data_IF_181568712363
#
_entry.id   IF_181568712363
#
_cell.length_a   1.000
_cell.length_b   1.000
_cell.length_c   1.000
_cell.angle_alpha   90.00
_cell.angle_beta   90.00
_cell.angle_gamma   90.00
#
_symmetry.space_group_name_H-M   'P 1'
#
loop_
_entity.id
_entity.type
_entity.pdbx_description
1 polymer ?
#
# COMPACT_ATOMS: atom_id res chain seq x y z
N UNK A 1 29.05 7.70 -23.02
CA UNK A 1 28.40 7.83 -21.78
C UNK A 1 29.11 8.08 -20.50
N UNK A 2 28.98 7.82 -19.57
CA UNK A 2 29.67 7.73 -18.46
C UNK A 2 29.65 6.41 -17.79
N UNK A 3 30.50 5.37 -17.80
CA UNK A 3 30.55 3.91 -16.78
C UNK A 3 30.33 4.28 -15.95
N UNK A 4 29.11 3.63 -15.32
CA UNK A 4 28.66 3.48 -14.06
C UNK A 4 27.42 4.35 -13.78
N UNK A 5 27.11 5.28 -14.11
CA UNK A 5 25.75 6.28 -13.98
C UNK A 5 24.67 5.73 -14.24
N UNK A 6 23.57 5.42 -13.87
CA UNK A 6 21.87 5.06 -14.11
C UNK A 6 21.52 6.04 -14.81
N UNK A 7 20.27 5.72 -15.38
CA UNK A 7 19.24 6.30 -15.67
C UNK A 7 18.33 7.34 -14.37
N UNK A 8 18.05 5.98 -13.88
CA UNK A 8 17.31 6.04 -12.61
C UNK A 8 17.75 5.52 -11.55
N UNK A 9 18.14 5.69 -10.03
CA UNK A 9 17.75 5.41 -8.78
C UNK A 9 16.47 5.43 -8.73
N UNK A 10 16.01 4.12 -7.87
CA UNK A 10 14.57 4.41 -6.99
C UNK A 10 15.24 3.86 -5.67
N UNK A 11 15.14 4.84 -4.69
CA UNK A 11 15.14 4.63 -3.36
C UNK A 11 13.69 4.02 -2.54
N UNK A 12 13.70 2.89 -2.07
CA UNK A 12 12.99 1.82 -1.60
C UNK A 12 12.12 0.69 -2.53
N UNK A 13 12.79 -0.33 -2.22
CA UNK A 13 12.05 -1.65 -2.76
C UNK A 13 10.50 -2.20 -2.06
N UNK A 14 9.69 -0.77 -1.84
CA UNK A 14 8.01 -1.34 -1.61
C UNK A 14 8.07 -1.58 -2.59
N UNK A 15 6.44 -1.97 -2.38
CA UNK A 15 5.07 -1.79 -3.40
C UNK A 15 5.52 -1.25 -4.72
N UNK A 16 5.49 0.40 -4.16
CA UNK A 16 5.66 1.56 -4.96
C UNK A 16 6.57 1.58 -5.88
N UNK A 17 7.51 1.49 -4.96
CA UNK A 17 8.90 1.42 -5.89
C UNK A 17 9.28 0.21 -6.61
N UNK A 18 8.54 -1.01 -6.27
CA UNK A 18 8.74 -1.78 -7.46
C UNK A 18 8.26 -1.74 -8.59
N UNK A 19 6.55 -0.76 -8.48
CA UNK A 19 5.97 -0.70 -9.49
C UNK A 19 6.62 -0.21 -10.74
N UNK A 20 7.51 1.15 -9.87
CA UNK A 20 7.75 2.21 -10.84
C UNK A 20 9.62 1.52 -11.39
N UNK A 21 10.33 1.14 -11.04
CA UNK A 21 11.03 0.42 -11.44
C UNK A 21 10.82 -0.68 -12.56
N UNK A 22 9.71 -1.31 -12.68
CA UNK A 22 9.09 -2.29 -13.58
C UNK A 22 8.48 -1.17 -14.70
N UNK A 23 7.68 -0.30 -14.61
CA UNK A 23 7.44 0.45 -15.33
C UNK A 23 8.61 1.12 -16.21
N UNK A 24 9.46 1.64 -15.68
CA UNK A 24 10.92 2.51 -16.17
C UNK A 24 11.71 1.14 -16.99
N UNK A 25 12.10 0.24 -16.30
CA UNK A 25 12.84 -0.86 -17.20
C UNK A 25 12.17 -1.32 -18.45
N UNK A 26 10.87 -1.86 -17.94
CA UNK A 26 9.47 -2.07 -19.35
C UNK A 26 10.18 -1.02 -20.54
N UNK A 27 10.22 0.23 -20.22
CA UNK A 27 10.59 1.56 -21.28
C UNK A 27 12.09 1.80 -21.39
N UNK A 28 12.69 0.56 -21.06
CA UNK A 28 14.32 0.27 -21.87
C UNK A 28 15.19 1.32 -20.90
N UNK A 29 14.66 1.86 -19.46
CA UNK A 29 15.61 2.77 -18.93
C UNK A 29 16.44 2.00 -17.85
N UNK A 30 18.01 2.39 -18.10
CA UNK A 30 18.50 1.61 -16.72
C UNK A 30 18.30 2.41 -15.22
N UNK A 31 17.67 1.03 -14.41
CA UNK A 31 17.02 1.55 -13.23
C UNK A 31 17.89 0.55 -12.30
N UNK A 32 18.16 0.85 -11.22
CA UNK A 32 18.79 0.19 -10.39
C UNK A 32 17.91 0.64 -8.39
N UNK A 33 17.39 -0.59 -8.21
CA UNK A 33 16.62 -0.38 -6.78
C UNK A 33 17.71 -0.24 -5.62
N UNK A 34 17.13 0.67 -4.63
CA UNK A 34 18.31 0.37 -3.52
C UNK A 34 17.26 0.17 -2.34
N UNK A 35 17.00 -0.71 -1.57
CA UNK A 35 16.36 -1.13 -0.73
C UNK A 35 17.34 -1.82 0.84
N UNK A 36 16.82 -0.99 1.83
CA UNK A 36 17.74 -1.16 3.05
C UNK A 36 17.73 -2.40 4.10
N UNK A 37 16.45 -3.02 3.41
CA UNK A 37 15.94 -4.44 3.81
C UNK A 37 16.90 -5.58 2.76
N UNK A 38 17.51 -6.63 4.16
CA UNK A 38 17.86 -7.49 2.96
C UNK A 38 17.01 -9.00 2.30
N UNK A 39 16.01 -8.80 3.71
CA UNK A 39 15.02 -9.78 3.20
C UNK A 39 13.65 -8.74 3.32
N UNK A 40 12.49 -9.81 2.37
CA UNK A 40 11.38 -9.03 1.89
C UNK A 40 10.58 -8.89 3.70
N UNK A 41 9.74 -7.70 3.83
CA UNK A 41 9.14 -8.07 4.78
C UNK A 41 8.09 -8.80 4.30
N UNK A 42 7.47 -9.64 5.74
CA UNK A 42 6.13 -10.27 5.88
C UNK A 42 5.19 -9.91 6.46
N UNK A 43 5.39 -8.16 6.67
CA UNK A 43 3.80 -7.16 7.53
C UNK A 43 3.45 -7.10 6.22
N UNK A 44 2.34 -6.90 6.23
CA UNK A 44 1.36 -6.56 5.45
C UNK A 44 0.22 -5.48 5.98
N UNK A 45 0.42 -4.49 5.89
CA UNK A 45 -0.28 -3.14 6.30
C UNK A 45 -1.85 -3.17 5.25
N UNK A 46 -1.63 -2.73 3.90
CA UNK A 46 -2.29 -2.98 2.90
C UNK A 46 -2.55 -3.82 2.02
N UNK A 47 -3.66 -4.55 1.43
CA UNK A 47 -4.57 -5.28 1.18
C UNK A 47 -5.33 -5.37 -0.35
N UNK A 48 -5.78 -3.86 0.03
CA UNK A 48 -7.10 -3.94 -1.04
C UNK A 48 -6.09 -3.07 -2.42
N UNK A 49 -6.68 -3.72 -3.53
CA UNK A 49 -6.00 -3.55 -4.53
C UNK A 49 -7.15 -2.43 -5.90
N UNK A 50 -7.17 -1.44 -6.06
CA UNK A 50 -8.66 -0.87 -6.66
C UNK A 50 -7.88 -1.26 -7.96
N UNK A 51 -9.34 -1.01 -9.17
CA UNK A 51 -9.36 -1.07 -10.46
C UNK A 51 -8.52 -0.24 -11.08
N UNK A 52 -8.35 0.75 -10.54
CA UNK A 52 -6.71 1.71 -12.04
C UNK A 52 -5.53 0.96 -11.76
N UNK A 53 -5.37 0.78 -10.06
CA UNK A 53 -4.21 -0.35 -10.32
C UNK A 53 -4.10 -1.23 -10.07
N UNK A 54 -5.04 -2.13 -10.82
CA UNK A 54 -4.67 -3.31 -11.20
C UNK A 54 -5.15 -3.11 -12.96
N UNK A 55 -5.37 -2.15 -13.64
CA UNK A 55 -4.64 -1.76 -15.07
C UNK A 55 -3.42 -1.18 -14.99
N UNK A 56 -3.09 -0.57 -14.16
CA UNK A 56 -1.21 -0.22 -13.78
C UNK A 56 -0.44 -1.44 -13.73
N UNK A 57 -0.91 -2.31 -12.76
CA UNK A 57 -0.03 -3.97 -12.84
C UNK A 57 -0.14 -4.61 -14.28
N UNK A 58 -1.33 -4.29 -15.00
CA UNK A 58 -1.35 -4.98 -16.07
C UNK A 58 -0.69 -3.98 -17.19
N UNK A 59 -0.18 -3.30 -17.13
CA UNK A 59 0.99 -2.71 -17.85
C UNK A 59 2.21 -3.26 -17.88
N UNK A 60 2.44 -3.65 -16.28
CA UNK A 60 3.78 -4.74 -15.98
C UNK A 60 3.73 -6.15 -16.23
N UNK A 61 2.43 -6.59 -16.85
CA UNK A 61 1.67 -8.20 -17.07
C UNK A 61 1.79 -8.75 -15.50
N UNK A 62 1.51 -7.95 -14.61
CA UNK A 62 1.69 -8.59 -13.36
C UNK A 62 0.39 -8.67 -12.69
N UNK A 63 -0.87 -8.62 -13.64
CA UNK A 63 -2.15 -8.43 -12.99
C UNK A 63 -3.17 -9.37 -12.83
N UNK A 64 -2.61 -10.89 -13.75
CA UNK A 64 -3.56 -11.73 -13.81
C UNK A 64 -2.76 -12.72 -12.53
N UNK A 65 -1.75 -12.84 -12.71
CA UNK A 65 -1.09 -13.45 -11.92
C UNK A 65 -0.98 -13.21 -10.11
N UNK A 66 -1.62 -11.24 -10.18
CA UNK A 66 -2.34 -11.40 -8.97
C UNK A 66 -3.72 -11.82 -8.54
N UNK A 67 -4.05 -11.49 -9.61
CA UNK A 67 -5.84 -11.58 -9.45
C UNK A 67 -6.09 -13.12 -8.91
N UNK A 68 -5.70 -14.13 -9.90
CA UNK A 68 -5.40 -15.46 -9.62
C UNK A 68 -4.99 -16.00 -8.12
N UNK A 69 -4.55 -15.11 -7.24
CA UNK A 69 -4.06 -15.45 -5.96
C UNK A 69 -5.13 -14.39 -4.97
N UNK A 70 -5.90 -13.53 -5.39
CA UNK A 70 -6.64 -12.71 -4.74
C UNK A 70 -8.14 -13.35 -4.58
N UNK A 71 -8.38 -12.20 -3.22
CA UNK A 71 -10.18 -12.11 -3.25
C UNK A 71 -10.69 -11.48 -4.03
N UNK A 72 -11.82 -11.78 -5.20
CA UNK A 72 -12.30 -10.73 -5.52
C UNK A 72 -13.34 -10.36 -4.65
N UNK A 73 -13.20 -8.83 -4.23
CA UNK A 73 -14.30 -8.14 -3.67
C UNK A 73 -15.18 -7.58 -4.58
N UNK A 74 -16.70 -7.58 -5.05
CA UNK A 74 -17.60 -7.08 -5.68
C UNK A 74 -18.67 -5.87 -5.12
N UNK A 75 -18.30 -6.61 -3.52
CA UNK A 75 -19.70 -5.42 -2.95
C UNK A 75 -18.88 -5.56 -1.80
N UNK A 76 -19.43 -4.36 -1.29
CA UNK A 76 -18.85 -4.00 0.84
C UNK A 76 -20.17 -3.49 1.29
N UNK A 77 -20.17 -3.41 2.54
CA UNK A 77 -21.47 -3.51 3.16
C UNK A 77 -21.24 -2.66 4.43
N UNK A 78 -21.89 -1.54 4.82
CA UNK A 78 -22.08 -1.07 5.74
C UNK A 78 -22.92 -1.25 6.82
N UNK A 79 -22.13 -1.32 7.93
CA UNK A 79 -23.14 -1.89 9.10
C UNK A 79 -23.42 -1.04 10.64
N UNK A 80 -24.14 -0.80 11.39
CA UNK A 80 -23.88 -0.64 12.86
C UNK A 80 -25.26 -0.99 13.90
N UNK A 81 -24.78 -1.49 15.10
CA UNK A 81 -25.79 -2.05 15.96
C UNK A 81 -26.34 -3.30 15.02
N UNK A 82 -25.85 -4.09 14.59
CA UNK A 82 -26.20 -5.12 13.41
C UNK A 82 -27.30 -4.75 12.33
N UNK A 83 -27.76 -3.69 11.87
CA UNK A 83 -28.25 -3.10 11.17
C UNK A 83 -27.68 -2.90 10.04
N UNK A 84 -28.02 -3.25 8.30
CA UNK A 84 -27.60 -2.99 7.54
C UNK A 84 -27.92 -1.34 7.18
N UNK A 85 -26.63 -0.42 7.14
CA UNK A 85 -27.37 1.22 6.47
C UNK A 85 -27.31 0.94 5.25
N UNK A 86 -26.41 0.16 4.64
CA UNK A 86 -26.10 -0.05 2.84
C UNK A 86 -25.03 -0.72 2.45
N UNK A 87 -25.29 -0.69 1.00
CA UNK A 87 -24.69 -1.91 0.12
C UNK A 87 -23.95 -0.92 -0.71
N UNK A 88 -22.53 -1.49 -1.42
CA UNK A 88 -21.88 -0.54 -2.69
C UNK A 88 -21.28 -1.88 -3.23
N UNK A 89 -22.18 -1.97 -5.03
CA UNK A 89 -21.73 -3.08 -5.47
C UNK A 89 -20.56 -2.54 -6.56
N UNK A 90 -19.63 -2.40 -6.76
CA UNK A 90 -18.54 -2.38 -7.34
C UNK A 90 -18.63 -3.09 -8.73
N UNK A 91 -18.90 -3.88 -9.67
CA UNK A 91 -19.71 -4.52 -10.51
C UNK A 91 -20.65 -3.39 -11.25
N UNK A 92 -21.27 -2.81 -10.77
CA UNK A 92 -22.15 -1.48 -11.66
C UNK A 92 -21.22 -0.25 -11.94
N UNK A 93 -19.83 -0.23 -11.44
CA UNK A 93 -19.24 1.10 -11.67
C UNK A 93 -18.01 1.03 -12.64
N UNK A 94 -18.02 -0.32 -13.67
CA UNK A 94 -17.33 -0.15 -14.85
C UNK A 94 -17.05 -1.18 -15.65
N UNK A 95 -16.63 -1.62 -16.69
CA UNK A 95 -16.79 -3.12 -17.23
C UNK A 95 -15.23 -4.12 -17.04
N UNK A 96 -13.61 -2.99 -16.76
CA UNK A 96 -13.08 -3.43 -16.65
C UNK A 96 -12.57 -3.68 -14.87
N UNK A 97 -12.45 -4.90 -14.19
CA UNK A 97 -11.78 -4.78 -13.33
C UNK A 97 -13.34 -4.25 -12.48
N UNK A 98 -14.30 -5.51 -12.48
CA UNK A 98 -15.62 -4.62 -11.21
C UNK A 98 -15.63 -5.06 -9.99
N UNK A 99 -13.90 -5.31 -9.27
CA UNK A 99 -14.00 -5.80 -8.01
C UNK A 99 -12.55 -5.19 -7.28
N UNK A 100 -12.73 -5.12 -6.21
CA UNK A 100 -11.20 -4.72 -5.61
C UNK A 100 -10.48 -6.08 -5.12
N UNK A 101 -9.58 -5.89 -5.55
CA UNK A 101 -8.76 -7.42 -5.19
C UNK A 101 -8.15 -7.24 -4.08
N UNK A 102 -8.20 -8.35 -3.01
CA UNK A 102 -7.55 -8.39 -1.63
C UNK A 102 -6.51 -9.81 -1.46
N UNK A 103 -4.90 -8.77 -1.51
CA UNK A 103 -4.20 -9.63 -1.54
C UNK A 103 -3.34 -9.18 -0.60
N UNK A 104 -2.88 -10.29 0.78
CA UNK A 104 -1.59 -9.93 1.35
C UNK A 104 -0.50 -8.96 0.66
N UNK A 105 0.03 -8.04 1.34
CA UNK A 105 1.09 -6.30 0.92
C UNK A 105 2.49 -7.63 0.60
N UNK A 106 3.15 -8.50 0.76
CA UNK A 106 3.98 -9.35 0.76
C UNK A 106 4.00 -10.28 -0.47
N UNK A 107 2.82 -10.46 -1.17
CA UNK A 107 2.51 -11.60 -2.19
C UNK A 107 2.28 -10.44 -3.61
N UNK A 108 2.32 -9.39 -3.14
CA UNK A 108 1.99 -8.26 -3.96
C UNK A 108 3.77 -7.81 -4.31
N UNK A 109 4.49 -7.58 -3.05
CA UNK A 109 5.62 -7.47 -3.50
C UNK A 109 6.72 -8.06 -4.01
N UNK A 110 6.66 -9.87 -3.53
CA UNK A 110 6.93 -10.58 -4.27
C UNK A 110 6.43 -10.34 -6.13
N UNK A 111 5.78 -10.13 -6.03
CA UNK A 111 5.34 -10.39 -7.62
C UNK A 111 5.83 -9.65 -8.85
N UNK A 112 5.83 -8.10 -7.73
CA UNK A 112 6.54 -7.02 -8.55
C UNK A 112 7.73 -7.14 -8.33
N UNK A 113 8.35 -7.98 -7.18
CA UNK A 113 10.23 -8.17 -7.41
C UNK A 113 10.35 -9.09 -8.58
N UNK A 114 9.50 -10.10 -8.41
CA UNK A 114 10.03 -11.61 -9.15
C UNK A 114 9.76 -10.62 -11.02
N UNK A 115 8.99 -9.57 -11.30
CA UNK A 115 8.48 -8.82 -11.82
C UNK A 115 9.85 -7.96 -12.68
N UNK A 116 10.53 -6.95 -11.42
CA UNK A 116 11.12 -6.57 -12.15
C UNK A 116 13.10 -7.32 -12.48
N UNK A 117 12.85 -8.53 -11.72
CA UNK A 117 14.18 -9.12 -11.88
C UNK A 117 14.16 -9.53 -13.49
N UNK A 118 13.06 -10.27 -14.01
CA UNK A 118 12.91 -10.41 -14.94
C UNK A 118 13.07 -9.03 -16.45
N UNK A 119 13.20 -8.14 -16.00
CA UNK A 119 13.02 -7.40 -16.75
C UNK A 119 14.65 -6.50 -16.44
N UNK A 120 14.92 -6.59 -15.55
CA UNK A 120 16.63 -5.90 -14.86
C UNK A 120 17.15 -6.84 -14.03
N UNK A 121 17.79 -7.58 -14.26
CA UNK A 121 18.22 -9.30 -13.13
C UNK A 121 19.28 -8.13 -12.33
N UNK A 122 19.37 -9.05 -11.28
CA UNK A 122 20.19 -8.46 -10.66
C UNK A 122 20.37 -6.71 -9.98
N UNK A 123 19.72 -5.68 -10.83
CA UNK A 123 18.99 -4.40 -10.33
C UNK A 123 18.03 -4.12 -9.00
N UNK A 124 18.08 -5.11 -8.37
CA UNK A 124 17.48 -4.85 -6.91
C UNK A 124 18.75 -5.08 -5.66
N UNK A 125 19.87 -3.89 -5.03
CA UNK A 125 20.48 -3.78 -4.22
C UNK A 125 19.55 -4.12 -2.68
N UNK A 126 19.76 -5.35 -2.00
CA UNK A 126 19.24 -5.20 -0.09
C UNK A 126 20.32 -4.98 -0.19
N UNK A 127 19.93 -4.54 1.57
CA UNK A 127 21.07 -3.92 2.52
C UNK A 127 21.39 -2.73 2.33
N UNK A 128 21.29 -1.91 1.04
CA UNK A 128 21.53 -0.54 0.52
C UNK A 128 20.74 0.25 1.20
N UNK A 129 21.47 0.71 2.37
CA UNK A 129 20.85 2.02 3.39
C UNK A 129 21.21 3.52 2.71
N UNK A 130 20.58 4.33 2.07
CA UNK A 130 20.74 5.31 1.55
C UNK A 130 20.41 6.65 2.83
N UNK A 131 22.02 7.17 2.85
CA UNK A 131 22.37 8.40 3.64
C UNK A 131 22.01 9.88 3.47
N UNK A 132 22.54 10.02 2.14
CA UNK A 132 22.21 11.59 1.54
C UNK A 132 22.12 11.35 0.10
N UNK A 133 21.04 12.24 -0.06
CA UNK A 133 20.98 12.23 -1.57
C UNK A 133 21.37 13.92 -2.44
N UNK A 134 22.00 14.26 -3.24
CA UNK A 134 22.58 15.67 -3.71
C UNK A 134 22.41 15.71 -5.07
N UNK A 135 21.59 16.66 -5.25
CA UNK A 135 21.54 17.39 -7.16
C UNK A 135 22.41 18.22 -7.35
N UNK A 136 23.38 17.56 -8.16
CA UNK A 136 24.60 18.04 -8.87
C UNK A 136 24.35 19.24 -9.66
N UNK A 137 23.09 18.95 -10.03
CA UNK A 137 22.58 19.97 -11.44
C UNK A 137 22.93 18.74 -12.64
N UNK A 138 23.68 18.49 -13.28
CA UNK A 138 23.74 17.24 -14.55
C UNK A 138 23.66 15.79 -13.94
N UNK A 139 23.78 15.42 -12.73
CA UNK A 139 23.36 14.42 -12.40
C UNK A 139 22.70 14.14 -10.99
N UNK A 140 22.49 13.44 -9.72
CA UNK A 140 22.36 13.06 -8.42
C UNK A 140 23.54 12.47 -7.74
N UNK A 141 24.10 12.53 -7.04
CA UNK A 141 24.85 11.82 -6.10
C UNK A 141 24.28 11.05 -4.97
N UNK A 142 24.16 9.90 -4.89
CA UNK A 142 23.31 9.20 -3.89
C UNK A 142 24.40 8.38 -2.62
N UNK A 143 24.64 8.75 -1.56
CA UNK A 143 25.35 8.08 -0.49
C UNK A 143 24.72 7.06 -0.56
N UNK A 144 25.61 6.15 -0.65
CA UNK A 144 24.65 4.43 0.46
C UNK A 144 25.79 3.88 1.21
N UNK A 145 25.39 3.85 2.68
CA UNK A 145 25.86 2.62 3.33
C UNK A 145 25.38 1.35 3.55
N UNK A 146 25.51 -0.01 3.87
CA UNK A 146 25.56 -1.12 3.86
C UNK A 146 24.88 -1.37 5.73
N UNK A 147 23.98 -1.82 5.70
CA UNK A 147 24.00 -2.79 6.89
C UNK A 147 25.01 -3.75 7.26
N UNK A 148 25.72 -3.69 7.96
CA UNK A 148 26.91 -4.26 8.32
C UNK A 148 26.23 -5.20 9.73
N UNK A 149 24.84 -5.86 9.89
CA UNK A 149 24.51 -6.51 10.75
C UNK A 149 24.25 -8.10 10.61
N UNK A 150 25.60 -8.58 11.04
CA UNK A 150 26.39 -9.57 11.14
C UNK A 150 24.59 -10.50 11.45
N UNK A 151 24.75 -11.21 10.60
CA UNK A 151 23.98 -12.56 11.05
C UNK A 151 24.11 -13.59 12.49
N UNK A 152 23.27 -13.72 13.28
CA UNK A 152 24.00 -14.28 14.78
C UNK A 152 24.10 -15.71 14.26
N UNK A 153 25.31 -15.35 14.44
CA UNK A 153 26.23 -17.14 14.55
C UNK A 153 25.52 -17.70 14.79
N UNK A 154 25.29 -18.83 14.08
CA UNK A 154 24.21 -20.01 14.85
C UNK A 154 25.58 -20.81 15.77
N UNK A 155 24.38 -21.22 16.79
CA UNK A 155 25.34 -22.16 17.74
C UNK A 155 25.37 -23.39 17.32
N UNK A 156 27.19 -23.99 17.57
CA UNK A 156 27.70 -24.82 16.70
C UNK A 156 27.14 -26.43 16.37
N UNK A 157 27.49 -26.32 15.41
CA UNK A 157 26.97 -27.69 15.08
C UNK A 157 28.07 -28.32 14.04
N UNK A 158 28.82 -29.30 15.09
CA UNK A 158 29.88 -30.24 14.13
C UNK A 158 29.11 -31.10 13.04
N UNK A 159 29.22 -30.72 12.01
CA UNK A 159 28.92 -32.16 11.04
C UNK A 159 30.21 -31.98 9.99
N UNK A 160 30.45 -33.47 9.59
CA UNK A 160 31.38 -33.17 8.28
C UNK A 160 31.03 -33.11 6.92
N UNK A 161 32.15 -32.79 5.82
CA UNK A 161 31.71 -32.35 4.79
C UNK A 161 30.79 -33.45 3.97
N UNK A 162 29.85 -33.30 3.77
CA UNK A 162 29.19 -34.47 2.46
C UNK A 162 29.41 -33.09 1.36
N UNK A 163 29.83 -33.45 0.16
CA UNK A 163 29.70 -32.64 -0.90
C UNK A 163 28.15 -31.86 -1.93
N UNK A 164 27.84 -30.78 -1.79
CA UNK A 164 26.64 -30.61 -2.60
C UNK A 164 27.18 -29.77 -3.89
N UNK A 165 26.57 -29.98 -5.08
CA UNK A 165 27.15 -28.94 -5.97
C UNK A 165 26.92 -27.45 -6.01
N UNK A 166 27.82 -26.72 -6.80
CA UNK A 166 27.88 -25.07 -6.90
C UNK A 166 27.27 -24.86 -8.15
N UNK A 167 26.55 -23.75 -7.29
CA UNK A 167 25.18 -22.99 -8.13
C UNK A 167 25.15 -22.26 -7.43
N UNK A 168 26.30 -21.53 -6.61
CA UNK A 168 26.18 -19.85 -6.17
C UNK A 168 25.97 -19.03 -7.15
N UNK A 169 24.68 -18.41 -7.10
CA UNK A 169 24.52 -17.13 -7.59
C UNK A 169 25.35 -16.44 -6.42
N UNK A 170 26.44 -15.46 -6.42
CA UNK A 170 27.36 -14.63 -5.27
C UNK A 170 26.42 -13.46 -5.07
N UNK A 171 26.53 -13.27 -3.99
CA UNK A 171 25.45 -11.94 -3.21
C UNK A 171 26.70 -10.93 -4.00
N UNK A 172 26.13 -10.41 -4.96
CA UNK A 172 26.84 -8.72 -5.54
C UNK A 172 27.16 -7.97 -4.06
N UNK A 173 28.36 -7.67 -3.65
CA UNK A 173 28.36 -6.64 -3.11
C UNK A 173 28.26 -5.10 -3.15
N UNK A 174 27.47 -4.79 -1.74
CA UNK A 174 27.16 -3.61 -1.78
C UNK A 174 27.98 -2.35 -1.26
N UNK A 175 28.48 -1.58 -3.20
CA UNK A 175 29.74 -0.83 -2.29
C UNK A 175 29.00 0.15 -0.89
N UNK A 176 29.91 0.53 -0.66
CA UNK A 176 30.17 1.48 0.74
C UNK A 176 30.32 2.65 -0.24
N UNK A 177 29.74 3.86 -0.09
CA UNK A 177 30.26 5.11 -1.41
C UNK A 177 29.11 5.63 -2.18
N UNK A 178 29.61 6.71 -2.82
CA UNK A 178 28.51 7.55 -3.80
C UNK A 178 28.56 6.93 -5.03
N UNK A 179 26.87 6.36 -5.43
CA UNK A 179 26.46 5.54 -6.40
C UNK A 179 25.24 7.14 -7.35
N UNK A 180 25.76 7.37 -8.59
CA UNK A 180 25.54 8.67 -9.74
C UNK A 180 24.27 7.59 -10.43
N UNK A 181 23.13 8.84 -10.33
CA UNK A 181 22.00 8.63 -11.46
C UNK A 181 21.68 10.12 -12.22
N UNK A 182 20.85 9.91 -13.31
CA UNK A 182 20.75 11.24 -14.01
C UNK A 182 19.51 11.57 -13.12
N UNK A 183 18.75 10.69 -12.45
CA UNK A 183 17.35 10.82 -11.92
C UNK A 183 17.16 10.19 -10.44
N UNK A 184 16.48 10.30 -9.45
CA UNK A 184 16.71 10.05 -8.05
C UNK A 184 15.12 9.82 -7.67
N UNK A 185 14.73 8.31 -7.27
CA UNK A 185 13.11 8.54 -7.32
C UNK A 185 13.10 7.96 -5.73
N UNK A 186 12.73 8.86 -4.68
CA UNK A 186 12.20 8.25 -3.08
C UNK A 186 10.94 8.32 -3.24
N UNK A 187 11.15 6.33 -3.05
CA UNK A 187 10.04 5.53 -2.71
C UNK A 187 9.82 5.03 -1.11
N UNK A 188 10.78 5.77 -0.54
CA UNK A 188 11.54 4.96 0.73
C UNK A 188 10.63 5.38 2.14
N UNK A 189 9.13 5.51 1.76
CA UNK A 189 8.06 5.50 2.91
C UNK A 189 8.14 6.56 3.42
N UNK A 190 7.00 7.07 4.64
CA UNK A 190 6.73 8.56 5.22
C UNK A 190 7.56 8.76 5.98
N UNK A 191 8.82 8.28 6.29
CA UNK A 191 9.87 8.50 6.45
C UNK A 191 11.44 8.64 5.92
N UNK A 192 11.17 9.37 4.90
CA UNK A 192 11.65 9.53 3.70
C UNK A 192 13.33 10.34 3.50
N UNK A 193 14.61 9.41 3.61
CA UNK A 193 15.67 10.25 3.62
C UNK A 193 15.98 11.37 2.44
N UNK A 194 15.36 10.71 1.27
CA UNK A 194 15.46 11.73 -0.01
C UNK A 194 14.47 12.99 -0.06
N UNK A 195 13.24 12.63 0.12
CA UNK A 195 12.32 13.72 0.69
C UNK A 195 13.22 14.81 1.53
N UNK A 196 13.65 14.48 2.66
CA UNK A 196 14.49 15.55 3.37
C UNK A 196 16.05 16.00 3.11
N UNK A 197 16.69 15.35 2.16
CA UNK A 197 17.58 15.68 1.44
C UNK A 197 17.49 16.86 0.32
N UNK A 198 16.25 16.17 -0.24
CA UNK A 198 15.79 17.49 -0.98
C UNK A 198 15.23 19.09 -0.81
N UNK A 199 15.26 18.46 1.18
CA UNK A 199 14.27 20.05 1.09
C UNK A 199 13.04 20.07 1.14
N UNK A 200 12.41 19.39 0.95
CA UNK A 200 10.71 19.64 0.51
C UNK A 200 10.38 18.94 1.94
N UNK A 201 9.26 20.27 2.31
CA UNK A 201 8.61 19.65 3.60
C UNK A 201 7.41 18.58 3.85
N UNK A 202 7.49 18.30 4.57
CA UNK A 202 5.75 17.24 4.89
C UNK A 202 5.30 17.57 5.62
N UNK A 203 3.82 18.04 5.25
CA UNK A 203 3.09 19.16 6.11
C UNK A 203 1.80 18.20 6.96
N UNK A 204 1.54 18.24 8.25
CA UNK A 204 0.36 17.24 8.54
C UNK A 204 -0.91 17.97 7.94
N UNK A 205 -1.47 16.65 8.02
CA UNK A 205 -3.06 17.23 7.44
C UNK A 205 -4.12 16.16 8.28
N UNK A 206 -5.10 17.02 8.52
CA UNK A 206 -5.99 16.17 9.37
C UNK A 206 -5.81 15.99 10.97
N UNK A 207 -6.69 15.65 11.73
CA UNK A 207 -6.51 14.58 12.88
C UNK A 207 -5.73 13.51 13.24
N UNK A 208 -4.79 13.42 14.24
CA UNK A 208 -4.45 11.35 13.82
C UNK A 208 -5.49 10.74 14.54
N UNK A 209 -5.22 8.76 13.96
CA UNK A 209 -6.51 8.34 14.30
C UNK A 209 -5.16 7.18 14.96
N UNK A 210 -5.83 6.03 15.47
CA UNK A 210 -5.12 4.89 16.05
C UNK A 210 -5.95 3.61 15.43
N UNK A 211 -5.29 2.66 15.22
CA UNK A 211 -5.61 1.50 15.05
C UNK A 211 -5.31 0.25 15.55
N UNK A 212 -6.17 -1.02 15.96
CA UNK A 212 -5.35 -2.29 15.96
C UNK A 212 -5.67 -2.96 15.01
N UNK A 213 -4.95 -3.75 14.30
CA UNK A 213 -4.90 -5.06 13.27
C UNK A 213 -4.70 -6.07 13.37
N UNK A 214 -5.06 -6.89 12.71
CA UNK A 214 -5.30 -8.73 12.74
C UNK A 214 -5.44 -9.74 11.82
N UNK A 215 -5.16 -10.44 11.55
CA UNK A 215 -4.86 -11.85 10.87
C UNK A 215 -5.94 -12.88 11.34
N UNK A 216 -7.30 -13.42 11.05
CA UNK A 216 -7.86 -14.78 11.73
C UNK A 216 -8.27 -15.59 10.70
N UNK A 217 -8.12 -16.95 10.77
CA UNK A 217 -8.79 -18.06 10.24
C UNK A 217 -9.84 -17.96 10.61
N UNK A 218 -10.55 -18.02 9.85
CA UNK A 218 -12.92 -18.01 9.89
C UNK A 218 -13.53 -19.02 9.43
N UNK A 219 -12.57 -20.12 9.01
CA UNK A 219 -12.71 -21.25 8.58
C UNK A 219 -13.68 -21.58 9.54
N UNK A 220 -13.05 -22.43 10.88
CA UNK A 220 -14.13 -22.94 11.60
C UNK A 220 -15.35 -22.38 12.18
N UNK A 221 -15.91 -21.03 11.87
CA UNK A 221 -17.39 -20.21 11.74
C UNK A 221 -17.86 -20.28 10.74
N UNK A 222 -17.46 -20.79 9.64
CA UNK A 222 -18.00 -20.46 8.26
C UNK A 222 -19.23 -21.46 7.95
N UNK A 223 -19.70 -22.41 9.03
CA UNK A 223 -20.78 -23.21 8.79
C UNK A 223 -22.35 -22.91 9.30
N UNK A 224 -22.16 -22.07 10.45
CA UNK A 224 -23.71 -21.59 11.28
C UNK A 224 -23.69 -20.63 11.14
N UNK A 225 -22.94 -19.46 11.84
CA UNK A 225 -23.42 -18.15 12.23
C UNK A 225 -23.95 -17.39 10.78
N UNK A 226 -22.89 -17.27 10.12
CA UNK A 226 -23.04 -16.25 8.66
C UNK A 226 -23.91 -16.32 8.15
N UNK A 227 -24.51 -17.62 7.74
CA UNK A 227 -25.77 -18.14 7.29
C UNK A 227 -26.96 -17.57 7.91
N UNK A 228 -27.16 -17.41 9.00
CA UNK A 228 -28.27 -16.64 9.18
C UNK A 228 -28.64 -15.28 9.79
N UNK A 229 -27.75 -14.42 9.55
CA UNK A 229 -27.65 -12.61 9.83
C UNK A 229 -27.34 -12.39 8.48
N UNK A 230 -27.34 -12.56 6.95
CA UNK A 230 -26.99 -12.05 5.90
C UNK A 230 -28.31 -12.25 4.73
N UNK A 231 -29.52 -13.38 5.07
CA UNK A 231 -30.18 -13.21 4.36
C UNK A 231 -29.47 -14.63 2.82
N UNK A 232 -30.66 -15.30 2.34
CA UNK A 232 -30.24 -16.05 1.20
C UNK A 232 -29.22 -16.04 0.52
N UNK A 233 -27.96 -15.06 0.09
CA UNK A 233 -27.17 -14.90 -0.93
C UNK A 233 -26.33 -16.01 -0.35
N UNK A 234 -25.63 -16.87 -1.96
CA UNK A 234 -24.59 -17.83 -1.92
C UNK A 234 -23.53 -17.99 -1.05
N UNK A 235 -23.20 -18.98 0.02
CA UNK A 235 -22.49 -19.21 0.91
C UNK A 235 -20.98 -18.78 0.63
N UNK A 236 -20.40 -18.55 -0.61
CA UNK A 236 -19.18 -18.24 -1.92
C UNK A 236 -19.23 -16.44 -1.24
N UNK A 237 -20.57 -15.69 -1.55
CA UNK A 237 -20.99 -14.39 -1.69
C UNK A 237 -20.91 -13.65 -0.47
N UNK A 238 -20.78 -14.57 0.92
CA UNK A 238 -20.43 -13.80 2.22
C UNK A 238 -19.27 -14.08 2.21
N UNK A 239 -18.28 -14.76 2.70
CA UNK A 239 -16.95 -14.72 2.38
C UNK A 239 -16.01 -13.94 1.34
N UNK A 240 -16.82 -13.64 0.80
CA UNK A 240 -15.63 -12.09 -0.71
C UNK A 240 -16.08 -11.02 -0.08
N UNK A 241 -16.43 -10.76 0.92
CA UNK A 241 -17.53 -9.59 1.38
C UNK A 241 -16.65 -8.62 2.05
N UNK A 242 -16.20 -7.59 1.80
CA UNK A 242 -15.43 -6.82 2.91
C UNK A 242 -16.93 -5.97 3.81
N UNK A 243 -17.10 -5.82 4.87
CA UNK A 243 -17.69 -5.01 5.70
C UNK A 243 -17.70 -3.90 7.29
N UNK A 244 -18.01 -2.83 6.82
CA UNK A 244 -17.43 -1.73 7.35
C UNK A 244 -18.29 -1.45 8.53
N UNK A 245 -18.08 -1.95 9.99
CA UNK A 245 -19.08 -1.89 10.74
C UNK A 245 -18.66 -0.23 11.17
N UNK A 246 -19.76 0.63 10.94
CA UNK A 246 -19.36 2.31 11.91
C UNK A 246 -20.29 2.16 13.34
N UNK A 247 -19.34 1.70 14.31
CA UNK A 247 -19.90 1.15 15.85
C UNK A 247 -20.02 2.84 16.51
N UNK A 248 -20.76 2.82 17.58
CA UNK A 248 -20.67 4.02 18.62
C UNK A 248 -19.29 4.06 18.95
N UNK A 249 -18.53 3.18 19.79
CA UNK A 249 -16.78 2.74 19.85
C UNK A 249 -15.86 2.97 18.69
N UNK A 250 -16.63 3.33 17.73
CA UNK A 250 -15.45 3.66 16.16
C UNK A 250 -15.55 2.73 15.35
N UNK A 251 -15.03 2.87 14.25
CA UNK A 251 -15.17 2.04 13.15
C UNK A 251 -14.54 0.56 13.37
N UNK A 252 -15.08 -0.64 12.78
CA UNK A 252 -14.11 -1.69 12.83
C UNK A 252 -14.40 -1.79 11.60
N UNK A 253 -13.44 -2.65 10.68
CA UNK A 253 -13.46 -2.69 9.35
C UNK A 253 -13.26 -4.59 9.33
N UNK A 254 -13.57 -5.08 8.12
CA UNK A 254 -13.79 -6.44 8.04
C UNK A 254 -13.60 -6.62 6.49
N UNK A 255 -11.40 -7.35 6.18
CA UNK A 255 -11.79 -7.77 5.19
C UNK A 255 -11.58 -9.32 4.83
N UNK A 256 -12.06 -9.98 3.45
CA UNK A 256 -11.69 -11.19 3.33
C UNK A 256 -10.13 -11.04 2.79
N UNK A 257 -9.69 -12.45 2.70
CA UNK A 257 -8.14 -12.80 2.70
C UNK A 257 -8.27 -14.25 1.95
N UNK A 258 -6.70 -14.59 1.22
CA UNK A 258 -6.93 -16.12 0.70
C UNK A 258 -6.92 -17.07 1.60
N UNK A 259 -7.15 -18.24 1.46
CA UNK A 259 -7.38 -19.10 2.05
C UNK A 259 -8.44 -19.23 3.29
N UNK A 260 -9.52 -18.63 3.25
CA UNK A 260 -10.58 -18.40 4.41
C UNK A 260 -10.14 -17.30 5.43
N UNK A 261 -9.18 -16.78 5.29
CA UNK A 261 -8.59 -15.73 6.70
C UNK A 261 -9.73 -14.62 6.28
N UNK A 262 -9.56 -13.69 7.31
CA UNK A 262 -10.01 -12.54 7.39
C UNK A 262 -8.98 -11.71 8.09
N UNK A 263 -8.71 -9.81 7.51
CA UNK A 263 -8.24 -9.19 8.10
C UNK A 263 -8.90 -8.13 8.85
N UNK A 264 -9.17 -8.07 10.22
CA UNK A 264 -9.61 -7.16 11.05
C UNK A 264 -9.06 -5.99 11.28
N UNK A 265 -9.60 -4.55 11.40
CA UNK A 265 -9.32 -3.39 12.15
C UNK A 265 -9.89 -2.78 12.39
N UNK A 266 -9.77 -1.80 13.73
CA UNK A 266 -10.25 -1.61 14.87
C UNK A 266 -9.54 -0.12 14.98
N UNK A 267 -10.71 1.00 14.57
CA UNK A 267 -10.37 2.33 15.43
C UNK A 267 -10.34 2.32 16.94
N UNK A 268 -8.60 2.73 17.02
CA UNK A 268 -8.67 2.45 18.71
C UNK A 268 -8.63 4.06 19.42
N UNK A 269 -8.68 4.79 20.85
CA UNK A 269 -8.60 5.65 21.05
C UNK A 269 -7.37 6.29 21.34
N UNK A 270 -6.58 5.40 21.71
CA UNK A 270 -5.03 5.16 21.80
C UNK A 270 -4.20 4.37 21.14
N UNK A 271 -2.78 4.77 20.78
CA UNK A 271 -2.00 3.98 20.24
C UNK A 271 -1.48 2.71 21.55
N UNK A 272 -2.14 1.55 21.62
CA UNK A 272 -1.62 0.22 22.61
C UNK A 272 -0.85 -0.64 21.68
N UNK A 273 0.98 -0.23 21.74
CA UNK A 273 1.76 -1.61 21.06
C UNK A 273 1.76 -2.94 22.00
N UNK A 274 1.43 -2.83 22.69
CA UNK A 274 1.35 -4.69 23.65
C UNK A 274 -0.15 -4.63 23.19
N UNK A 275 -1.34 -4.56 22.39
CA UNK A 275 -2.67 -4.91 22.61
C UNK A 275 -1.98 -6.40 21.72
N UNK A 276 -2.97 -7.95 22.37
CA UNK A 276 -2.69 -8.62 21.80
C UNK A 276 -3.96 -8.84 20.70
N UNK A 277 -4.02 -10.20 19.95
CA UNK A 277 -5.34 -10.27 19.21
C UNK A 277 -6.25 -10.96 19.96
N UNK A 278 -6.21 -11.37 21.25
CA UNK A 278 -7.74 -11.26 21.55
C UNK A 278 -7.93 -10.10 22.71
N UNK A 279 -7.26 -9.25 22.47
CA UNK A 279 -7.71 -7.55 22.93
C UNK A 279 -8.54 -6.97 21.78
N UNK A 280 -8.04 -7.70 20.38
CA UNK A 280 -8.58 -7.34 18.92
C UNK A 280 -10.03 -7.89 19.17
N UNK A 281 -9.82 -9.20 19.18
CA UNK A 281 -11.04 -10.14 18.94
C UNK A 281 -12.29 -9.09 20.52
N UNK A 282 -12.08 -8.81 21.09
CA UNK A 282 -12.15 -8.77 22.64
C UNK A 282 -13.22 -7.32 21.57
N UNK A 283 -12.33 -6.09 21.38
CA UNK A 283 -13.19 -4.85 20.69
C UNK A 283 -14.06 -5.34 19.66
N UNK A 284 -13.74 -6.32 18.93
CA UNK A 284 -14.46 -6.62 17.85
C UNK A 284 -15.76 -7.06 18.15
N UNK A 285 -15.69 -8.08 19.23
CA UNK A 285 -17.23 -8.99 19.78
C UNK A 285 -17.91 -7.82 20.71
N UNK A 286 -17.31 -7.18 21.25
CA UNK A 286 -17.77 -5.61 21.89
C UNK A 286 -18.46 -4.92 20.62
N UNK A 287 -18.16 -4.67 19.92
CA UNK A 287 -18.64 -3.68 19.08
C UNK A 287 -19.74 -4.32 17.75
N UNK A 288 -19.64 -5.56 17.63
CA UNK A 288 -20.05 -5.85 16.19
C UNK A 288 -21.09 -6.96 16.81
N UNK A 289 -20.64 -7.69 17.92
CA UNK A 289 -21.23 -9.02 17.88
C UNK A 289 -20.40 -10.48 17.64
N UNK A 290 -19.58 -9.80 16.73
CA UNK A 290 -18.94 -11.16 15.74
C UNK A 290 -17.84 -11.72 16.20
N UNK A 291 -18.17 -13.17 16.46
CA UNK A 291 -16.74 -14.14 16.39
C UNK A 291 -16.03 -13.91 15.33
N UNK A 292 -13.93 -13.55 15.47
CA UNK A 292 -13.27 -13.27 14.66
C UNK A 292 -12.65 -14.58 14.02
N UNK A 293 -13.22 -15.93 14.87
CA UNK A 293 -12.25 -16.90 14.85
C UNK A 293 -11.34 -17.27 15.61
N UNK A 294 -10.08 -18.30 14.94
CA UNK A 294 -8.58 -18.07 15.62
C UNK A 294 -7.48 -17.26 15.25
N UNK A 295 -6.53 -16.35 15.86
CA UNK A 295 -5.71 -15.40 15.68
C UNK A 295 -4.50 -16.10 14.66
N UNK A 296 -4.30 -15.62 13.86
CA UNK A 296 -3.48 -16.57 12.63
C UNK A 296 -1.96 -15.66 12.73
N UNK A 297 -1.45 -14.83 14.13
CA UNK A 297 -0.49 -14.17 14.81
C UNK A 297 -0.61 -12.70 15.27
N UNK A 298 0.26 -12.02 15.68
CA UNK A 298 0.04 -11.11 16.73
C UNK A 298 -0.96 -10.44 15.61
N UNK A 299 -1.28 -9.30 16.76
CA UNK A 299 -1.94 -8.02 16.81
C UNK A 299 -1.13 -6.73 16.63
N UNK A 300 -1.26 -6.14 15.79
CA UNK A 300 -0.24 -4.90 15.25
C UNK A 300 -0.95 -3.56 15.27
N UNK A 301 -0.68 -2.88 16.15
CA UNK A 301 -1.01 -1.67 17.06
C UNK A 301 -0.46 -0.26 16.03
N UNK A 302 -0.81 0.78 15.18
CA UNK A 302 -0.24 1.49 14.34
C UNK A 302 -0.99 3.21 14.77
N UNK A 303 -0.36 3.99 14.01
CA UNK A 303 -1.14 4.73 14.59
C UNK A 303 -0.69 5.42 12.70
N UNK A 304 -1.90 6.71 12.19
CA UNK A 304 -1.76 7.11 11.24
C UNK A 304 -1.83 8.64 11.37
N UNK A 305 -0.96 9.52 10.43
CA UNK A 305 -1.07 11.06 10.76
C UNK A 305 -0.73 11.25 9.14
N UNK A 306 -1.63 12.41 8.01
CA UNK A 306 -1.98 11.86 7.46
C UNK A 306 -0.88 13.17 7.25
N UNK A 307 0.06 13.34 5.46
CA UNK A 307 1.03 13.91 5.72
C UNK A 307 0.91 14.36 3.86
N UNK A 308 0.94 15.52 3.59
CA UNK A 308 1.34 15.67 2.24
C UNK A 308 3.06 17.14 1.74
N UNK A 309 3.02 15.92 0.51
CA UNK A 309 4.76 16.96 0.55
C UNK A 309 4.44 18.11 -0.07
N UNK A 310 5.24 19.07 0.51
CA UNK A 310 4.95 20.86 -0.63
C UNK A 310 4.91 20.43 -1.73
N UNK A 311 6.05 19.76 -2.38
CA UNK A 311 6.03 19.53 -3.64
C UNK A 311 6.53 18.66 -3.93
N UNK A 312 6.64 17.44 -5.00
CA UNK A 312 6.62 16.21 -5.39
C UNK A 312 8.18 16.11 -6.63
N UNK A 313 8.63 17.38 -7.00
CA UNK A 313 9.71 17.24 -7.67
C UNK A 313 10.66 18.48 -7.14
N UNK A 314 12.08 18.30 -7.34
CA UNK A 314 13.15 19.18 -6.86
C UNK A 314 14.23 18.87 -7.91
N UNK A 315 14.38 19.55 -8.81
CA UNK A 315 15.48 19.33 -9.60
C UNK A 315 15.22 18.12 -10.53
N UNK A 316 16.15 17.44 -10.21
CA UNK A 316 16.31 15.86 -10.38
C UNK A 316 15.47 14.68 -9.65
N UNK A 317 15.38 14.91 -8.55
CA UNK A 317 15.10 14.15 -7.30
C UNK A 317 13.22 14.39 -7.82
N UNK A 318 12.55 13.05 -7.69
CA UNK A 318 11.32 13.40 -7.41
C UNK A 318 10.97 12.48 -5.97
N UNK A 319 9.46 12.34 -6.08
CA UNK A 319 8.79 11.30 -4.78
C UNK A 319 7.76 10.86 -5.32
N UNK A 320 7.38 9.54 -5.05
CA UNK A 320 6.00 8.74 -5.05
C UNK A 320 6.12 7.88 -3.82
N UNK A 321 4.40 7.73 -3.57
CA UNK A 321 4.33 6.90 -2.24
C UNK A 321 4.19 7.38 -1.19
N UNK A 322 4.48 6.90 -0.06
CA UNK A 322 4.31 7.77 1.43
C UNK A 322 5.32 8.25 1.53
N UNK A 323 6.36 9.15 0.72
CA UNK A 323 7.38 9.40 0.46
C UNK A 323 7.18 10.92 0.16
N UNK A 324 5.95 10.86 -0.73
CA UNK A 324 4.78 12.14 -1.39
C UNK A 324 3.90 12.75 -0.61
N UNK A 325 3.35 11.34 0.05
CA UNK A 325 1.73 11.62 0.72
C UNK A 325 1.25 10.16 1.76
N UNK A 326 1.63 10.68 2.78
CA UNK A 326 0.98 9.33 3.71
C UNK A 326 -0.62 10.21 3.90
N UNK A 327 -1.14 9.04 3.57
CA UNK A 327 -2.76 8.74 3.55
C UNK A 327 -3.33 7.88 4.82
N UNK A 328 -4.47 7.91 5.20
CA UNK A 328 -5.48 7.13 5.84
C UNK A 328 -5.37 5.78 5.38
N UNK A 329 -5.29 4.58 5.98
CA UNK A 329 -5.13 3.46 5.14
C UNK A 329 -6.91 3.03 5.60
N UNK A 330 -8.16 4.04 5.78
CA UNK A 330 -9.37 3.25 5.65
C UNK A 330 -9.74 3.41 3.96
N UNK A 331 -10.00 2.64 3.59
CA UNK A 331 -10.36 1.99 1.75
C UNK A 331 -9.07 1.81 1.43
N UNK A 332 -7.75 1.16 2.34
CA UNK A 332 -6.29 0.75 1.12
C UNK A 332 -6.41 1.49 0.00
N UNK A 333 -6.29 3.11 0.36
CA UNK A 333 -6.14 4.22 -0.70
C UNK A 333 -4.63 4.21 -1.18
N UNK A 334 -3.89 3.92 -0.05
CA UNK A 334 -2.54 4.58 0.14
C UNK A 334 -1.45 4.32 -0.82
N UNK A 335 -1.31 2.60 -0.93
CA UNK A 335 -0.45 2.12 -1.92
C UNK A 335 -0.89 1.90 -3.11
N UNK A 336 -2.86 2.06 -3.25
CA UNK A 336 -2.98 2.53 -5.00
C UNK A 336 -2.46 4.31 -5.38
N UNK A 337 -2.51 4.81 -4.68
CA UNK A 337 -2.30 6.21 -5.10
C UNK A 337 -0.68 6.53 -5.19
N UNK A 338 -0.24 5.69 -4.33
CA UNK A 338 1.48 5.58 -4.96
C UNK A 338 1.93 4.52 -6.62
N UNK A 339 1.02 3.83 -6.28
CA UNK A 339 1.11 3.22 -8.30
C UNK A 339 0.16 4.07 -9.12
N UNK A 340 -0.22 4.96 -8.55
CA UNK A 340 -0.91 5.78 -9.52
C UNK A 340 0.23 7.23 -9.93
N UNK A 341 0.77 7.25 -8.67
CA UNK A 341 2.12 8.03 -8.99
C UNK A 341 3.20 7.85 -9.78
N UNK A 342 3.31 6.58 -9.68
CA UNK A 342 4.38 5.92 -10.71
C UNK A 342 3.82 5.63 -12.24
N UNK A 343 2.86 5.17 -12.08
CA UNK A 343 2.02 5.32 -13.50
C UNK A 343 2.55 6.76 -14.13
N UNK A 344 2.10 8.21 -13.95
CA UNK A 344 2.52 8.81 -13.75
C UNK A 344 3.67 9.75 -14.67
N UNK A 345 4.69 9.20 -13.06
CA UNK A 345 5.85 9.56 -13.19
C UNK A 345 6.95 8.78 -14.26
N UNK A 346 6.71 7.69 -14.49
CA UNK A 346 8.02 6.69 -15.75
C UNK A 346 7.85 7.34 -17.02
N UNK A 347 6.49 7.74 -17.78
CA UNK A 347 6.65 8.77 -18.75
C UNK A 347 7.53 10.27 -18.95
N UNK A 348 7.12 10.48 -17.63
CA UNK A 348 7.61 11.84 -17.42
C UNK A 348 8.78 11.76 -17.18
N UNK A 349 9.69 10.79 -16.52
CA UNK A 349 11.18 10.38 -16.04
C UNK A 349 11.78 9.94 -17.60
N UNK A 350 11.44 9.02 -18.42
CA UNK A 350 11.40 8.66 -19.62
C UNK A 350 11.62 9.68 -20.92
N UNK A 351 10.57 10.56 -20.62
CA UNK A 351 10.79 12.04 -21.84
C UNK A 351 11.85 12.79 -21.34
N UNK A 352 11.87 12.94 -19.63
CA UNK A 352 13.55 14.20 -19.27
C UNK A 352 14.67 13.54 -19.80
N UNK A 353 14.84 12.23 -19.86
CA UNK A 353 15.57 11.29 -19.92
C UNK A 353 16.10 11.39 -21.46
N UNK A 354 15.15 11.12 -22.37
CA UNK A 354 15.49 11.57 -23.89
C UNK A 354 15.42 12.70 -24.47
N UNK A 355 14.47 13.62 -23.90
CA UNK A 355 14.44 15.10 -24.44
C UNK A 355 14.78 16.06 -23.15
N UNK A 356 16.21 16.04 -23.13
CA UNK A 356 16.34 16.79 -22.32
C UNK A 356 15.95 18.40 -22.02
N UNK A 357 15.68 19.08 -23.10
CA UNK A 357 14.57 20.38 -22.72
C UNK A 357 13.53 20.48 -22.85
N UNK A 358 12.73 18.96 -22.57
CA UNK A 358 11.69 19.26 -21.98
C UNK A 358 11.41 18.51 -21.03
N UNK A 359 12.38 17.92 -20.14
CA UNK A 359 12.69 17.39 -18.82
C UNK A 359 11.97 18.35 -17.77
N UNK A 360 12.42 19.50 -17.71
CA UNK A 360 11.30 20.26 -16.50
C UNK A 360 9.73 20.68 -16.77
N UNK A 361 8.95 20.92 -17.99
CA UNK A 361 7.53 20.79 -18.32
C UNK A 361 7.30 19.43 -18.05
N UNK A 362 8.09 18.07 -18.02
CA UNK A 362 6.95 16.75 -17.91
C UNK A 362 6.94 16.99 -16.72
N UNK A 363 8.40 17.30 -15.73
CA UNK A 363 8.11 17.34 -13.95
C UNK A 363 7.36 18.05 -13.44
N UNK A 364 7.48 19.32 -13.83
CA UNK A 364 6.28 19.99 -13.35
C UNK A 364 5.02 19.83 -13.48
N UNK A 365 4.57 18.87 -14.79
CA UNK A 365 3.37 18.68 -14.83
C UNK A 365 2.89 17.34 -13.86
N UNK A 366 3.59 16.44 -13.96
CA UNK A 366 3.78 15.68 -13.08
C UNK A 366 3.62 15.65 -11.27
N UNK A 367 4.39 16.94 -10.73
CA UNK A 367 3.89 17.58 -9.59
C UNK A 367 2.91 17.99 -9.73
N UNK A 368 2.65 19.28 -9.99
CA UNK A 368 1.27 19.80 -10.50
C UNK A 368 -0.04 18.64 -10.48
N UNK A 369 0.14 17.82 -11.21
CA UNK A 369 -0.79 17.22 -11.20
C UNK A 369 -1.23 15.49 -9.85
N UNK A 370 -0.29 15.01 -9.34
CA UNK A 370 -0.40 14.51 -8.44
C UNK A 370 -0.65 15.28 -7.55
N UNK A 371 -0.03 16.22 -6.89
CA UNK A 371 -0.24 16.96 -5.65
C UNK A 371 -2.08 17.61 -5.52
N UNK A 372 -2.50 17.62 -6.66
CA UNK A 372 -3.88 17.69 -6.85
C UNK A 372 -4.37 16.73 -6.23
N UNK A 373 -3.99 15.80 -7.15
CA UNK A 373 -4.99 14.59 -6.68
C UNK A 373 -4.30 13.91 -5.44
N UNK A 374 -3.29 14.16 -4.78
CA UNK A 374 -3.28 13.70 -3.29
C UNK A 374 -3.96 14.32 -2.70
N UNK A 375 -4.31 15.57 -2.61
CA UNK A 375 -5.17 16.33 -2.11
C UNK A 375 -6.31 16.05 -1.74
N UNK A 376 -6.84 15.59 -3.02
CA UNK A 376 -8.29 15.35 -3.38
C UNK A 376 -8.68 13.72 -2.41
N UNK A 377 -7.47 13.10 -2.45
CA UNK A 377 -7.50 11.56 -1.32
C UNK A 377 -7.29 12.06 -0.25
N UNK A 378 -6.38 12.47 0.01
CA UNK A 378 -6.45 13.38 1.37
C UNK A 378 -7.42 13.95 2.27
N UNK A 379 -8.35 14.80 1.64
CA UNK A 379 -9.72 15.10 1.78
C UNK A 379 -10.69 14.08 1.68
N UNK A 380 -11.11 12.94 1.12
CA UNK A 380 -11.45 11.85 1.41
C UNK A 380 -11.70 10.86 2.04
N UNK A 381 -9.99 10.61 2.60
CA UNK A 381 -9.08 9.83 3.49
C UNK A 381 -9.64 10.45 5.07
N UNK A 382 -9.77 11.80 4.79
CA UNK A 382 -10.34 12.60 5.90
C UNK A 382 -11.71 12.11 6.68
N UNK A 383 -12.61 12.31 5.49
CA UNK A 383 -13.99 12.66 5.85
C UNK A 383 -14.19 10.55 6.10
N UNK A 384 -13.90 9.54 5.46
CA UNK A 384 -13.80 8.73 5.78
C UNK A 384 -13.24 8.26 7.37
N UNK A 385 -12.31 8.92 7.34
CA UNK A 385 -12.00 9.12 8.82
C UNK A 385 -13.26 9.44 10.04
N UNK A 386 -13.54 11.03 9.41
CA UNK A 386 -14.57 11.36 10.29
C UNK A 386 -15.80 10.68 10.54
N UNK A 387 -16.19 9.71 9.59
CA UNK A 387 -17.46 8.96 9.45
C UNK A 387 -16.93 7.84 10.39
N UNK A 388 -15.87 6.93 10.81
CA UNK A 388 -15.67 6.01 10.98
C UNK A 388 -15.45 6.30 12.85
N UNK A 389 -14.95 7.91 13.56
CA UNK A 389 -14.82 8.12 14.48
C UNK A 389 -15.89 7.60 15.42
N UNK A 390 -15.42 7.57 17.17
CA UNK A 390 -16.83 7.35 18.07
C UNK A 390 -17.73 8.67 17.69
N UNK A 391 -19.12 7.82 17.98
CA UNK A 391 -20.70 8.90 17.73
C UNK A 391 -21.64 8.33 19.03
N UNK A 392 -22.06 8.86 19.72
CA UNK A 392 -23.62 8.69 20.19
C UNK A 392 -24.40 9.19 20.24
N UNK A 393 -26.05 9.29 20.21
CA UNK A 393 -26.65 9.39 20.37
C UNK A 393 -27.18 10.42 19.17
N UNK A 394 -27.32 11.78 18.89
CA UNK A 394 -28.06 12.53 18.25
C UNK A 394 -27.00 12.38 16.65
N UNK A 395 -25.91 12.18 17.16
CA UNK A 395 -25.02 12.69 16.30
C UNK A 395 -24.65 11.08 15.43
N UNK A 396 -24.80 10.08 16.49
CA UNK A 396 -24.71 8.40 15.72
C UNK A 396 -26.13 8.30 14.53
N UNK A 397 -27.02 8.54 15.15
CA UNK A 397 -28.29 8.70 13.94
C UNK A 397 -28.51 9.55 12.71
N UNK A 398 -27.82 10.81 13.13
CA UNK A 398 -27.26 10.99 12.02
C UNK A 398 -26.30 11.08 11.26
N UNK A 399 -24.94 10.55 11.39
CA UNK A 399 -24.44 9.68 10.63
C UNK A 399 -24.92 8.54 10.19
N UNK A 400 -25.57 7.89 10.63
CA UNK A 400 -26.17 6.49 10.03
C UNK A 400 -27.22 6.90 8.90
N UNK A 401 -27.97 8.43 9.10
CA UNK A 401 -29.21 9.13 8.12
C UNK A 401 -28.05 9.32 7.00
N UNK A 402 -27.25 9.58 7.09
CA UNK A 402 -26.02 10.17 6.37
C UNK A 402 -25.92 8.99 5.77
N UNK A 403 -25.22 7.98 5.80
CA UNK A 403 -24.66 6.71 5.10
C UNK A 403 -26.12 6.23 4.46
N UNK A 404 -26.77 5.86 4.98
CA UNK A 404 -28.34 5.26 4.42
C UNK A 404 -28.48 6.38 2.65
N UNK A 405 -28.53 7.53 2.99
CA UNK A 405 -28.29 8.24 1.90
C UNK A 405 -27.45 8.35 0.85
N UNK A 406 -26.27 7.89 1.53
CA UNK A 406 -25.00 8.02 0.32
C UNK A 406 -25.08 6.58 -0.38
N UNK A 407 -25.44 5.91 0.22
CA UNK A 407 -25.86 4.17 0.22
C UNK A 407 -27.20 4.32 -0.65
N UNK A 408 -28.24 5.07 -1.09
CA UNK A 408 -29.45 4.85 -1.79
C UNK A 408 -29.05 5.78 -3.28
N UNK A 409 -29.43 5.08 -4.60
CA UNK A 409 -29.32 5.29 -5.94
C UNK A 409 -29.77 6.88 -5.96
N UNK A 410 -29.09 8.01 -6.68
CA UNK A 410 -28.08 7.65 -7.44
C UNK A 410 -26.65 8.25 -6.63
N UNK A 411 -26.86 8.61 -5.03
CA UNK A 411 -25.53 8.34 -4.48
C UNK A 411 -24.54 7.68 -4.58
N UNK A 412 -25.17 6.28 -4.38
CA UNK A 412 -24.24 5.67 -4.01
C UNK A 412 -23.37 4.98 -5.40
N UNK A 413 -23.68 4.91 -6.71
CA UNK A 413 -23.17 4.63 -7.99
C UNK A 413 -21.33 6.13 -7.72
N UNK A 414 -21.97 7.27 -7.29
CA UNK A 414 -20.58 7.93 -7.06
C UNK A 414 -19.75 7.73 -5.90
N UNK A 415 -20.00 7.20 -4.58
CA UNK A 415 -19.52 6.67 -3.37
C UNK A 415 -18.37 5.13 -3.60
N UNK A 416 -19.11 4.64 -4.88
CA UNK A 416 -18.45 3.37 -5.36
C UNK A 416 -17.69 3.74 -6.48
N UNK A 417 -17.89 4.77 -7.26
CA UNK A 417 -16.51 5.13 -7.84
C UNK A 417 -15.35 5.78 -7.05
N UNK A 418 -15.88 6.41 -6.13
CA UNK A 418 -15.27 7.45 -4.71
C UNK A 418 -14.73 6.41 -4.33
N UNK A 419 -15.03 5.45 -3.61
CA UNK A 419 -14.36 4.20 -3.21
C UNK A 419 -13.28 3.43 -3.69
N UNK A 420 -13.80 3.31 -5.57
CA UNK A 420 -12.80 2.25 -5.75
C UNK A 420 -11.63 2.78 -6.89
N UNK A 421 -11.56 4.83 -6.32
CA UNK A 421 -10.47 5.37 -6.45
C UNK A 421 -11.06 5.46 -8.51
N UNK A 422 -12.04 5.62 -9.22
CA UNK A 422 -11.95 5.53 -10.57
C UNK A 422 -12.33 7.06 -10.70
N UNK A 423 -12.06 7.89 -10.25
CA UNK A 423 -12.18 9.59 -10.07
C UNK A 423 -10.23 10.10 -10.66
N UNK A 424 -9.86 9.23 -10.15
CA UNK A 424 -8.22 9.69 -10.05
C UNK A 424 -7.59 9.65 -11.54
#
# INVERSE_FOLDING_TARGET
MRDGMRDVIVVGGGPVGMMLACLLAAEGLDVEVLERRTEPSMRSRAIGIHPPSLRALARIGVADALIERAVQIEDGVVECDRHRLGRMEFTRVGAEYPFVAALPQYETEALLRQRFDQLAPGRVRGGAIVTGVRDAGDHVDVDVDVDVREAPAAPGRTAQPTEVPTGTAQPTEVPTGTVQARYVVGADGARSVVRAAAGIRFTKYGPPATYLMGDFDTEPLASEQYMHQNGAGSAKTAHSRAVLYFERGGVVESFPLPGGRRRWVAMTDRLSPGASSADLAGIIRWRTGVDVGVPLGPASAFAVQQHLAARLVAGRIALVGDAAHEISPIGGQGMNLGWLDAVQLAPALRRAIRETDAAPSALETYDRRRRRTARTAAVQAGFNMAMGRPRTGALLAARNALVRSLAAPPASALVARAFTMRWL
#
